data_IF_026848495907
#
_entry.id   IF_026848495907
#
_cell.length_a   1.000
_cell.length_b   1.000
_cell.length_c   1.000
_cell.angle_alpha   90.00
_cell.angle_beta   90.00
_cell.angle_gamma   90.00
#
_symmetry.space_group_name_H-M   'P 1'
#
loop_
_entity.id
_entity.type
_entity.pdbx_description
1 polymer ?
#
# COMPACT_ATOMS: atom_id res chain seq x y z
N UNK A 1 -11.64 -12.50 3.74
CA UNK A 1 -12.29 -11.62 4.43
C UNK A 1 -12.15 -10.20 5.20
N UNK A 2 -10.47 -11.13 6.38
CA UNK A 2 -10.40 -10.29 7.51
C UNK A 2 -9.86 -8.72 6.94
N UNK A 3 -9.34 -8.96 5.70
CA UNK A 3 -8.91 -7.81 4.73
C UNK A 3 -9.73 -6.99 4.20
N UNK A 4 -10.68 -7.53 4.26
CA UNK A 4 -12.05 -6.65 3.69
C UNK A 4 -12.79 -6.04 4.73
N UNK A 5 -12.33 -6.56 6.17
CA UNK A 5 -13.22 -6.24 7.21
C UNK A 5 -12.24 -4.86 7.84
N UNK A 6 -11.38 -5.04 7.40
CA UNK A 6 -9.94 -4.23 8.04
C UNK A 6 -10.10 -2.69 7.41
N UNK A 7 -10.69 -2.95 5.81
CA UNK A 7 -10.56 -1.68 4.63
C UNK A 7 -12.28 -0.84 4.60
N UNK A 8 -12.89 -2.01 4.81
CA UNK A 8 -14.19 -1.52 4.46
C UNK A 8 -15.05 -1.31 5.40
N UNK A 9 -15.01 -1.81 6.74
CA UNK A 9 -16.33 -2.47 8.29
C UNK A 9 -16.53 -3.56 7.84
N UNK A 10 -17.22 -4.10 8.29
CA UNK A 10 -17.82 -5.28 8.89
C UNK A 10 -19.56 -4.91 8.48
N UNK A 11 -19.51 -5.49 6.76
CA UNK A 11 -21.09 -5.62 6.00
C UNK A 11 -20.99 -6.64 5.18
N UNK A 12 -21.57 -6.23 4.39
CA UNK A 12 -21.70 -7.32 3.24
C UNK A 12 -22.25 -8.97 3.23
N UNK A 13 -22.41 -9.51 2.11
CA UNK A 13 -22.13 -10.55 1.63
C UNK A 13 -20.75 -11.34 1.01
N UNK A 14 -19.66 -12.26 1.02
CA UNK A 14 -18.67 -12.42 0.27
C UNK A 14 -19.78 -13.08 -1.04
N UNK A 15 -20.62 -13.72 -1.46
CA UNK A 15 -21.37 -14.38 -2.33
C UNK A 15 -22.03 -13.33 -3.34
N UNK A 16 -22.06 -11.88 -2.99
CA UNK A 16 -22.52 -11.20 -3.98
C UNK A 16 -21.11 -10.87 -4.61
N UNK A 17 -19.97 -10.85 -4.34
CA UNK A 17 -19.19 -10.27 -4.75
C UNK A 17 -18.83 -11.46 -6.16
N UNK A 18 -18.74 -12.72 -5.79
CA UNK A 18 -18.52 -13.72 -6.30
C UNK A 18 -19.96 -13.17 -8.21
N UNK A 19 -20.96 -13.17 -7.46
CA UNK A 19 -21.94 -12.95 -8.39
C UNK A 19 -21.68 -11.60 -9.46
N UNK A 20 -21.00 -10.53 -9.26
CA UNK A 20 -20.28 -9.32 -9.69
C UNK A 20 -19.49 -9.92 -11.25
N UNK A 21 -18.56 -10.98 -10.72
CA UNK A 21 -17.41 -11.51 -11.84
C UNK A 21 -18.13 -11.46 -12.90
N UNK A 22 -19.21 -12.30 -13.00
CA UNK A 22 -20.23 -12.71 -14.29
C UNK A 22 -20.74 -11.87 -15.17
N UNK A 23 -21.22 -10.02 -14.69
CA UNK A 23 -21.21 -9.28 -15.26
C UNK A 23 -20.43 -7.86 -15.67
N UNK A 24 -20.01 -8.04 -16.65
CA UNK A 24 -19.08 -6.57 -17.31
C UNK A 24 -19.92 -5.50 -17.63
N UNK A 25 -21.65 -5.59 -17.24
CA UNK A 25 -22.16 -4.23 -17.19
C UNK A 25 -22.83 -3.42 -15.73
N UNK A 26 -22.15 -4.12 -14.75
CA UNK A 26 -22.79 -4.07 -13.49
C UNK A 26 -21.92 -2.64 -13.25
N UNK A 27 -22.54 -1.98 -12.47
CA UNK A 27 -22.69 -0.69 -12.20
C UNK A 27 -22.93 -1.01 -11.02
N UNK A 28 -21.60 -0.38 -10.05
CA UNK A 28 -22.18 -0.29 -8.28
C UNK A 28 -22.96 1.02 -7.99
N UNK A 29 -24.35 1.02 -7.26
CA UNK A 29 -25.19 1.44 -6.27
C UNK A 29 -24.42 2.41 -5.06
N UNK A 30 -24.66 3.73 -5.48
CA UNK A 30 -24.28 4.76 -3.88
C UNK A 30 -24.97 4.08 -2.87
N UNK A 31 -24.43 3.47 -1.34
CA UNK A 31 -25.24 3.36 -0.37
C UNK A 31 -24.70 4.87 0.47
N UNK A 32 -26.56 5.31 0.82
CA UNK A 32 -26.14 6.95 1.25
C UNK A 32 -25.41 6.82 3.17
N UNK A 33 -25.59 5.79 3.56
CA UNK A 33 -25.54 5.41 4.63
C UNK A 33 -24.27 4.80 4.40
N UNK A 34 -23.11 4.37 3.76
CA UNK A 34 -21.58 3.96 3.58
C UNK A 34 -20.62 5.41 3.51
N UNK A 35 -19.57 5.51 4.69
CA UNK A 35 -18.96 6.62 4.67
C UNK A 35 -17.99 6.16 3.48
N UNK A 36 -17.58 7.50 2.55
CA UNK A 36 -17.08 7.82 1.54
C UNK A 36 -15.14 7.05 1.56
N UNK A 37 -15.11 6.23 1.04
CA UNK A 37 -13.59 5.71 1.39
C UNK A 37 -12.79 6.18 0.37
N UNK A 38 -11.34 6.60 0.95
CA UNK A 38 -10.22 6.69 -0.47
C UNK A 38 -8.91 5.43 -0.18
N UNK A 39 -9.16 4.86 -1.23
CA UNK A 39 -7.95 3.56 -1.39
C UNK A 39 -7.38 3.95 -2.50
N UNK A 40 -6.34 3.20 -2.18
CA UNK A 40 -4.93 2.89 -3.31
C UNK A 40 -4.53 1.98 -3.50
N UNK A 41 -3.68 1.65 -4.99
CA UNK A 41 -3.55 0.16 -5.18
C UNK A 41 -1.83 0.66 -4.57
N UNK A 42 -1.10 -0.45 -5.55
CA UNK A 42 0.23 -0.24 -5.29
C UNK A 42 1.22 0.65 -5.99
N UNK A 43 0.40 1.14 -7.16
CA UNK A 43 1.18 2.36 -8.34
C UNK A 43 1.04 3.81 -8.05
N UNK A 44 -0.04 3.68 -6.67
CA UNK A 44 -0.55 5.16 -5.71
C UNK A 44 -1.37 5.44 -6.55
N UNK A 45 -2.56 4.92 -7.33
CA UNK A 45 -3.91 5.57 -7.95
C UNK A 45 -4.95 5.52 -7.09
N UNK A 46 -5.83 6.79 -6.99
CA UNK A 46 -6.55 6.62 -5.70
C UNK A 46 -8.30 6.75 -6.72
N UNK A 47 -8.72 6.14 -5.59
CA UNK A 47 -10.30 6.02 -5.87
C UNK A 47 -11.18 6.35 -4.88
N UNK A 48 -12.26 6.81 -4.86
CA UNK A 48 -13.36 7.09 -3.69
C UNK A 48 -14.53 5.94 -4.09
N UNK A 49 -14.69 5.24 -3.13
CA UNK A 49 -15.80 4.48 -3.11
C UNK A 49 -16.61 4.77 -2.08
N UNK A 50 -18.37 4.59 -2.34
CA UNK A 50 -19.26 5.00 -2.10
C UNK A 50 -20.13 3.85 -1.24
N UNK A 51 -19.85 2.40 -1.60
CA UNK A 51 -20.67 1.61 -0.86
C UNK A 51 -19.67 0.37 -0.75
N UNK A 52 -20.24 -0.63 0.28
CA UNK A 52 -19.14 -1.55 0.74
C UNK A 52 -18.86 -2.16 0.02
N UNK A 53 -19.76 -2.72 -0.79
CA UNK A 53 -19.62 -4.16 -1.86
C UNK A 53 -18.97 -3.29 -3.41
N UNK A 54 -18.93 -2.08 -3.73
CA UNK A 54 -17.84 -1.38 -4.24
C UNK A 54 -16.12 -1.88 -3.28
N UNK A 55 -16.26 -0.98 -2.28
CA UNK A 55 -14.98 -0.77 -1.41
C UNK A 55 -14.19 -2.21 -1.51
N UNK A 56 -15.38 -3.59 -1.13
CA UNK A 56 -14.51 -4.87 -1.19
C UNK A 56 -14.42 -5.59 -2.65
N UNK A 57 -14.81 -5.13 -3.24
CA UNK A 57 -14.52 -5.41 -5.02
C UNK A 57 -13.11 -4.96 -5.20
N UNK A 58 -12.45 -3.65 -4.94
CA UNK A 58 -11.07 -3.17 -5.14
C UNK A 58 -10.46 -3.32 -3.95
N UNK A 59 -10.69 -3.50 -2.52
CA UNK A 59 -9.81 -4.48 -1.63
C UNK A 59 -9.51 -6.14 -2.46
N UNK A 60 -10.45 -6.71 -3.33
CA UNK A 60 -9.83 -7.71 -3.52
C UNK A 60 -9.21 -7.76 -5.10
N UNK A 61 -8.98 -6.67 -5.71
CA UNK A 61 -8.37 -6.53 -6.29
C UNK A 61 -6.94 -5.82 -6.01
N UNK A 62 -6.77 -6.08 -4.71
CA UNK A 62 -5.51 -5.70 -3.96
C UNK A 62 -5.57 -3.86 -3.50
N UNK A 63 -6.50 -3.75 -3.42
CA UNK A 63 -6.32 -1.84 -3.28
C UNK A 63 -6.60 -1.99 -1.35
N UNK A 64 -6.02 -0.49 -0.98
CA UNK A 64 -6.15 -0.56 0.75
C UNK A 64 -6.24 0.85 0.97
N UNK A 65 -7.10 0.87 1.94
CA UNK A 65 -6.79 2.58 2.80
C UNK A 65 -5.39 3.08 3.15
N UNK A 66 -4.09 2.60 3.23
CA UNK A 66 -3.10 2.12 3.42
C UNK A 66 -2.43 2.99 2.10
N UNK A 67 -1.86 4.50 1.92
CA UNK A 67 -1.06 4.45 1.08
C UNK A 67 0.11 3.90 1.29
N UNK A 68 0.29 2.84 0.19
CA UNK A 68 2.03 1.80 0.66
C UNK A 68 3.03 2.97 -0.62
N UNK A 69 2.96 3.90 -1.12
CA UNK A 69 3.47 4.50 -2.03
C UNK A 69 3.95 5.87 -1.12
N UNK A 70 3.44 5.65 0.37
CA UNK A 70 3.90 6.87 1.36
C UNK A 70 5.89 6.15 1.81
N UNK A 71 5.92 5.02 1.30
CA UNK A 71 7.35 4.70 1.29
C UNK A 71 8.84 4.94 1.05
N UNK A 72 9.66 5.31 0.71
CA UNK A 72 10.30 6.11 -0.07
C UNK A 72 11.54 5.12 0.22
N UNK A 73 11.77 3.74 -0.31
CA UNK A 73 12.29 2.27 -0.13
C UNK A 73 13.67 2.92 -0.73
N UNK A 74 13.76 3.43 -1.50
CA UNK A 74 14.88 3.77 -2.80
C UNK A 74 15.91 4.94 -1.79
N UNK A 75 15.08 6.49 -1.13
CA UNK A 75 16.08 7.01 -0.09
C UNK A 75 16.37 6.23 1.06
N UNK A 76 15.93 5.43 1.77
CA UNK A 76 16.40 4.39 2.73
C UNK A 76 17.69 3.29 2.31
N UNK A 77 17.67 2.80 1.29
CA UNK A 77 18.55 2.08 0.82
C UNK A 77 20.23 2.92 0.44
N UNK A 78 19.26 3.87 -0.17
CA UNK A 78 20.73 4.86 -0.39
C UNK A 78 21.21 5.38 0.74
N UNK A 79 20.66 5.91 1.87
CA UNK A 79 21.21 6.47 3.04
C UNK A 79 21.97 4.98 3.95
N UNK A 80 21.57 3.82 4.29
CA UNK A 80 22.27 2.89 4.29
C UNK A 80 23.63 2.49 3.72
N UNK A 81 23.74 3.12 2.14
CA UNK A 81 24.33 2.46 1.35
C UNK A 81 25.66 3.65 1.47
N UNK A 82 25.48 4.84 1.64
CA UNK A 82 26.20 5.84 2.52
C UNK A 82 27.02 5.78 3.74
N UNK A 83 26.18 5.27 4.13
CA UNK A 83 26.37 4.60 5.96
C UNK A 83 27.47 3.50 6.09
N UNK A 84 27.29 2.97 5.16
CA UNK A 84 28.41 1.72 5.08
C UNK A 84 29.22 2.42 4.05
N UNK A 85 29.55 2.63 3.22
CA UNK A 85 30.25 3.54 2.35
C UNK A 85 31.50 4.50 3.60
N UNK A 86 30.70 5.16 4.00
CA UNK A 86 31.30 6.23 4.66
C UNK A 86 32.23 5.65 5.61
N UNK A 87 31.74 4.96 6.62
CA UNK A 87 32.36 3.96 7.72
C UNK A 87 33.54 3.39 7.18
N UNK A 88 33.58 2.90 6.11
CA UNK A 88 34.28 1.88 5.30
C UNK A 88 35.83 3.36 4.91
N UNK A 89 34.96 4.47 4.06
CA UNK A 89 36.16 5.17 4.09
C UNK A 89 37.12 5.35 5.64
N UNK A 90 36.31 5.49 6.67
CA UNK A 90 36.69 6.52 7.99
C UNK A 90 37.97 5.48 8.62
N UNK A 91 37.28 3.86 8.15
CA UNK A 91 38.43 2.25 8.39
C UNK A 91 39.53 2.56 7.63
N UNK A 92 39.48 2.72 6.79
CA UNK A 92 40.40 2.84 5.70
C UNK A 92 41.59 3.96 5.98
N UNK A 93 40.87 4.65 6.60
CA UNK A 93 41.50 6.73 6.86
C UNK A 93 42.58 5.82 7.98
N UNK A 94 41.98 5.50 9.18
CA UNK A 94 42.17 5.05 10.42
C UNK A 94 43.72 4.37 10.06
N UNK A 95 43.67 3.64 9.18
CA UNK A 95 44.27 2.18 8.68
C UNK A 95 45.74 2.47 8.65
N UNK A 96 45.80 3.77 7.49
CA UNK A 96 46.69 4.70 6.98
C UNK A 96 47.29 5.29 7.75
N UNK A 97 46.85 5.92 8.63
CA UNK A 97 47.21 6.74 9.23
C UNK A 97 48.11 5.76 10.75
N UNK A 98 47.53 4.96 10.98
CA UNK A 98 48.40 4.15 11.96
C UNK A 98 49.79 3.11 11.08
N UNK A 99 50.00 3.16 9.93
CA UNK A 99 50.87 2.58 9.34
C UNK A 99 52.16 3.19 8.95
N UNK A 100 51.90 4.98 9.26
CA UNK A 100 52.74 5.78 8.26
C UNK A 100 53.15 6.34 10.31
N UNK A 101 53.17 6.53 11.70
CA UNK A 101 53.76 6.52 12.45
C UNK A 101 54.78 5.37 12.88
#
# INVERSE_FOLDING_TARGET
MEIIINNCGSGGSLEELESLKNDPNFVFQNDPNFETLTLYDSEGNVINVNSWLECANYVNGGWSIENLNSYNGELIIFIITLGICGVFWIFKRINRANVTE
#
